data_IF_126137869837
#
_entry.id   IF_126137869837
#
_cell.length_a   1.000
_cell.length_b   1.000
_cell.length_c   1.000
_cell.angle_alpha   90.00
_cell.angle_beta   90.00
_cell.angle_gamma   90.00
#
_symmetry.space_group_name_H-M   'P 1'
#
loop_
_entity.id
_entity.type
_entity.pdbx_description
1 polymer ?
#
# COMPACT_ATOMS: atom_id res chain seq x y z
N UNK A 1 22.40 -4.61 1.68
CA UNK A 1 21.68 -5.08 0.43
C UNK A 1 20.33 -5.02 1.39
N UNK A 2 19.33 -4.58 0.51
CA UNK A 2 17.61 -4.65 1.05
C UNK A 2 17.02 -5.54 -0.20
N UNK A 3 16.16 -6.13 0.28
CA UNK A 3 15.32 -6.64 -0.28
C UNK A 3 14.03 -5.89 -0.24
N UNK A 4 13.32 -6.02 -1.69
CA UNK A 4 12.16 -5.49 -2.17
C UNK A 4 10.96 -6.36 -2.86
N UNK A 5 9.94 -5.84 -2.49
CA UNK A 5 8.73 -6.81 -3.74
C UNK A 5 7.84 -5.64 -4.24
N UNK A 6 6.65 -6.26 -5.02
CA UNK A 6 6.23 -5.54 -6.02
C UNK A 6 5.45 -6.42 -6.54
N UNK A 7 4.08 -6.64 -6.30
CA UNK A 7 3.09 -7.19 -7.21
C UNK A 7 2.54 -6.38 -8.24
N UNK A 8 2.89 -6.99 -9.34
CA UNK A 8 2.19 -6.73 -10.83
C UNK A 8 0.94 -7.63 -11.28
N UNK A 9 -0.56 -7.32 -11.34
CA UNK A 9 -1.22 -8.28 -11.63
C UNK A 9 -1.54 -7.94 -13.08
N UNK A 10 -2.18 -8.66 -13.59
CA UNK A 10 -2.94 -8.88 -15.27
C UNK A 10 -3.26 -7.91 -16.16
N UNK A 11 -3.14 -7.27 -17.37
CA UNK A 11 -3.38 -6.12 -17.57
C UNK A 11 -2.89 -4.39 -16.80
N UNK A 12 -2.16 -4.96 -15.22
CA UNK A 12 -1.95 -3.46 -14.52
C UNK A 12 -0.72 -2.61 -15.26
N UNK A 13 -0.28 -1.56 -14.96
CA UNK A 13 0.55 -0.73 -15.48
C UNK A 13 1.65 -1.86 -15.06
N UNK A 14 2.02 -2.40 -14.45
CA UNK A 14 4.03 -3.08 -14.30
C UNK A 14 3.52 -4.19 -15.09
N UNK A 15 1.82 -5.04 -15.46
CA UNK A 15 2.34 -6.02 -15.23
C UNK A 15 2.61 -5.29 -17.77
N UNK A 16 2.37 -4.23 -18.16
CA UNK A 16 1.89 -3.89 -19.26
C UNK A 16 3.67 -3.16 -20.22
N UNK A 17 4.14 -2.89 -18.74
CA UNK A 17 5.34 -2.23 -18.43
C UNK A 17 6.80 -2.98 -17.82
N UNK A 18 7.05 -4.09 -18.67
CA UNK A 18 7.77 -4.40 -17.67
C UNK A 18 9.37 -4.35 -17.20
N UNK A 19 9.38 -4.46 -15.85
CA UNK A 19 10.43 -3.58 -15.07
C UNK A 19 11.34 -4.88 -15.28
N UNK A 20 11.96 -5.94 -15.56
CA UNK A 20 12.57 -6.42 -16.19
C UNK A 20 13.59 -5.43 -17.59
N UNK A 21 12.64 -4.87 -18.08
CA UNK A 21 13.36 -4.40 -19.40
C UNK A 21 13.92 -3.00 -19.38
N UNK A 22 13.31 -2.20 -18.51
CA UNK A 22 13.09 -0.74 -18.50
C UNK A 22 13.02 -0.14 -17.09
N UNK A 23 12.81 -0.98 -16.00
CA UNK A 23 13.16 -0.92 -14.34
C UNK A 23 11.65 -0.63 -13.97
N UNK A 24 11.71 -0.08 -12.52
CA UNK A 24 10.37 0.78 -12.11
C UNK A 24 10.14 2.53 -12.63
N UNK A 25 9.46 2.97 -12.87
CA UNK A 25 9.04 4.23 -12.85
C UNK A 25 7.51 4.68 -12.73
N UNK A 26 7.24 5.87 -11.69
CA UNK A 26 6.41 6.27 -11.48
C UNK A 26 5.31 6.36 -12.12
N UNK A 27 3.96 5.80 -12.08
CA UNK A 27 3.23 6.30 -13.24
C UNK A 27 2.91 8.41 -13.72
N UNK A 28 3.36 9.00 -12.86
CA UNK A 28 3.04 10.59 -13.16
C UNK A 28 4.45 10.95 -12.17
N UNK A 29 6.01 10.25 -12.98
CA UNK A 29 7.29 10.43 -12.13
C UNK A 29 7.61 12.54 -12.08
N UNK A 30 6.68 13.14 -12.88
CA UNK A 30 6.98 14.95 -12.72
C UNK A 30 6.10 15.31 -12.01
N UNK A 31 5.10 14.52 -11.56
CA UNK A 31 4.30 14.78 -10.20
C UNK A 31 4.88 15.25 -9.21
N UNK A 32 4.63 16.78 -8.47
CA UNK A 32 6.08 17.11 -7.39
C UNK A 32 5.46 16.37 -5.63
N UNK A 33 6.58 15.65 -5.14
CA UNK A 33 6.19 14.85 -4.44
C UNK A 33 5.58 15.21 -2.87
N UNK A 34 5.11 15.10 -2.86
CA UNK A 34 4.35 15.56 -1.38
C UNK A 34 3.43 15.00 -0.48
N UNK A 35 3.90 15.15 0.76
CA UNK A 35 3.28 13.92 2.18
C UNK A 35 1.79 13.63 1.64
N UNK A 36 0.99 14.67 1.42
CA UNK A 36 -0.68 14.60 0.93
C UNK A 36 -0.36 13.86 0.21
N UNK A 37 0.01 13.77 -0.72
CA UNK A 37 0.13 12.81 -1.73
C UNK A 37 0.28 11.18 -1.59
N UNK A 38 1.37 11.04 -0.70
CA UNK A 38 2.00 9.77 -0.29
C UNK A 38 0.75 9.17 0.51
N UNK A 39 0.04 10.45 1.29
CA UNK A 39 -0.91 9.74 1.77
C UNK A 39 -1.86 9.29 1.09
N UNK A 40 -2.44 9.87 0.25
CA UNK A 40 -3.44 9.38 -0.74
C UNK A 40 -3.33 8.39 -1.57
N UNK A 41 -1.63 8.53 -2.10
CA UNK A 41 -1.28 6.99 -3.01
C UNK A 41 -1.58 5.66 -2.18
N UNK A 42 -1.09 5.97 -0.48
CA UNK A 42 -1.01 4.56 0.19
C UNK A 42 -2.59 4.26 0.55
N UNK A 43 -3.51 5.59 1.14
CA UNK A 43 -4.70 5.40 1.94
C UNK A 43 -5.96 4.95 0.59
N UNK A 44 -5.82 5.75 -0.29
CA UNK A 44 -6.68 5.75 -1.41
C UNK A 44 -6.26 4.91 -2.50
N UNK A 45 -5.01 4.35 -2.75
CA UNK A 45 -4.58 3.76 -4.03
C UNK A 45 -4.58 4.76 -5.44
N UNK A 46 -3.98 5.64 -4.64
CA UNK A 46 -4.07 6.68 -6.05
C UNK A 46 -2.92 6.17 -6.89
N UNK A 47 -2.99 5.59 -7.82
CA UNK A 47 -2.05 4.99 -8.65
C UNK A 47 -1.03 5.96 -9.50
N UNK A 48 -2.05 7.22 -9.77
CA UNK A 48 -1.32 8.45 -10.82
C UNK A 48 -0.82 9.07 -9.91
N UNK A 49 0.81 8.79 -9.43
CA UNK A 49 1.48 9.30 -8.60
C UNK A 49 2.92 9.31 -8.83
N UNK A 50 3.72 10.60 -8.31
CA UNK A 50 5.42 10.20 -8.72
C UNK A 50 5.95 8.86 -7.21
N UNK A 51 5.47 8.10 -6.82
CA UNK A 51 5.79 7.15 -6.12
C UNK A 51 5.55 5.68 -6.84
N UNK A 52 6.53 4.74 -6.77
CA UNK A 52 6.35 3.24 -6.59
C UNK A 52 6.16 2.60 -5.13
N UNK A 53 4.86 1.99 -5.19
CA UNK A 53 4.76 0.93 -3.78
C UNK A 53 5.43 -0.28 -3.77
N UNK A 54 6.55 -0.19 -2.97
CA UNK A 54 7.52 -1.51 -2.65
C UNK A 54 7.14 -1.82 -1.35
N UNK A 55 6.79 -3.12 -0.91
CA UNK A 55 6.91 -3.53 0.07
C UNK A 55 7.98 -4.83 0.58
N UNK A 56 8.36 -4.91 1.56
CA UNK A 56 9.16 -5.92 2.75
C UNK A 56 8.39 -7.37 2.72
N UNK A 57 7.24 -7.52 2.38
CA UNK A 57 6.89 -9.03 2.43
C UNK A 57 6.30 -9.43 0.81
N UNK A 58 7.08 -10.49 1.12
CA UNK A 58 6.57 -11.62 -0.58
C UNK A 58 5.11 -11.70 -0.77
N UNK A 59 4.48 -11.93 0.75
CA UNK A 59 3.00 -12.01 0.48
C UNK A 59 2.00 -11.31 0.21
N UNK A 60 2.67 -10.11 1.15
CA UNK A 60 1.56 -8.55 0.63
C UNK A 60 1.69 -8.38 -0.86
N UNK A 61 3.14 -8.83 -1.67
CA UNK A 61 3.32 -8.43 -3.10
C UNK A 61 2.36 -9.71 -3.72
N UNK A 62 2.53 -10.47 -3.47
CA UNK A 62 1.72 -12.07 -3.82
C UNK A 62 -0.01 -11.41 -3.79
N UNK A 63 -0.34 -11.21 -2.68
CA UNK A 63 -1.73 -10.74 -2.47
C UNK A 63 -2.20 -9.59 -3.33
N UNK A 64 -1.60 -8.51 -3.66
CA UNK A 64 -1.61 -7.19 -4.78
C UNK A 64 -1.30 -8.30 -6.19
N UNK A 65 -0.48 -8.94 -6.81
CA UNK A 65 -0.64 -9.59 -7.77
C UNK A 65 -1.77 -10.06 -8.24
N UNK A 66 -2.13 -11.23 -7.55
CA UNK A 66 -3.41 -11.68 -7.32
C UNK A 66 -4.89 -10.67 -7.46
N UNK A 67 -4.95 -9.88 -6.51
CA UNK A 67 -6.28 -8.96 -6.16
C UNK A 67 -5.92 -8.02 -7.04
N UNK A 68 -5.28 -7.49 -7.54
CA UNK A 68 -5.16 -5.95 -9.16
C UNK A 68 -5.66 -6.61 -9.93
N UNK A 69 -6.00 -7.93 -10.63
CA UNK A 69 -5.98 -7.95 -11.89
C UNK A 69 -7.66 -8.63 -12.18
N UNK A 70 -8.06 -8.40 -13.15
CA UNK A 70 -9.68 -8.16 -13.94
C UNK A 70 -10.16 -9.50 -14.05
N UNK A 71 -9.08 -10.25 -14.24
CA UNK A 71 -9.56 -11.78 -13.70
C UNK A 71 -8.15 -12.83 -13.03
N UNK A 72 -8.73 -13.92 -12.69
CA UNK A 72 -7.86 -14.76 -12.14
C UNK A 72 -6.86 -14.79 -12.80
N UNK A 73 -5.46 -15.02 -12.27
CA UNK A 73 -4.08 -15.55 -13.20
C UNK A 73 -4.08 -16.93 -13.37
N UNK A 74 -3.75 -17.37 -14.76
CA UNK A 74 -3.74 -18.84 -14.46
C UNK A 74 -1.95 -19.36 -15.09
N UNK A 75 -1.85 -20.61 -14.95
CA UNK A 75 -0.25 -20.73 -15.58
C UNK A 75 0.07 -20.30 -16.60
N UNK A 76 -0.94 -19.87 -17.94
CA UNK A 76 -0.30 -19.90 -19.32
C UNK A 76 -0.62 -18.22 -19.22
N UNK A 77 -0.96 -17.87 -18.02
CA UNK A 77 -1.19 -16.05 -18.33
C UNK A 77 -1.04 -15.81 -16.52
N UNK A 78 -0.13 -15.72 -16.27
CA UNK A 78 0.50 -15.45 -14.84
C UNK A 78 0.16 -13.93 -14.42
N UNK A 79 0.08 -13.91 -13.22
CA UNK A 79 0.44 -12.63 -12.69
C UNK A 79 1.91 -12.31 -12.24
N UNK A 80 2.59 -11.31 -11.73
CA UNK A 80 3.71 -11.43 -11.39
C UNK A 80 4.48 -10.62 -10.24
N UNK A 81 5.34 -11.42 -9.29
CA UNK A 81 6.28 -10.83 -8.33
C UNK A 81 7.31 -10.34 -8.75
N UNK A 82 7.60 -9.31 -8.57
CA UNK A 82 9.21 -8.99 -8.94
C UNK A 82 9.58 -8.64 -7.50
N UNK A 83 11.37 -9.16 -7.18
CA UNK A 83 11.99 -9.14 -6.45
C UNK A 83 13.09 -7.92 -6.71
N UNK A 84 13.47 -7.35 -5.47
CA UNK A 84 13.98 -5.77 -6.07
C UNK A 84 15.02 -5.55 -5.28
N UNK A 85 16.43 -5.47 -5.82
CA UNK A 85 17.70 -5.73 -4.79
C UNK A 85 18.04 -4.73 -4.79
N UNK A 86 18.06 -3.58 -3.59
CA UNK A 86 18.51 -2.10 -3.52
C UNK A 86 19.63 -2.15 -2.83
N UNK A 87 20.78 -1.65 -3.50
CA UNK A 87 22.11 -1.85 -2.47
C UNK A 87 22.21 -0.05 -1.89
N UNK A 88 23.14 -0.16 -0.91
CA UNK A 88 23.87 1.12 -0.65
C UNK A 88 24.79 1.48 -1.10
N UNK A 89 25.44 2.88 -2.18
CA UNK A 89 24.88 3.77 -1.83
C UNK A 89 23.74 4.25 -3.08
N UNK A 90 22.54 4.44 -2.60
CA UNK A 90 21.29 4.37 -3.63
C UNK A 90 21.62 4.81 -5.23
N UNK A 91 21.19 4.16 -5.89
CA UNK A 91 21.38 4.61 -7.42
C UNK A 91 20.51 6.48 -7.33
N UNK A 92 21.71 7.26 -8.06
CA UNK A 92 21.17 8.28 -8.75
C UNK A 92 19.74 8.92 -8.76
N UNK A 93 19.53 9.78 -7.74
CA UNK A 93 18.11 9.72 -7.76
C UNK A 93 17.04 9.20 -6.62
N UNK A 94 17.31 7.93 -6.66
CA UNK A 94 16.15 7.34 -6.33
C UNK A 94 16.09 7.87 -4.18
N UNK A 95 15.27 7.89 -4.43
CA UNK A 95 14.84 7.82 -2.91
C UNK A 95 13.85 6.77 -2.38
N UNK A 96 14.36 6.29 -0.79
CA UNK A 96 13.60 5.70 -0.11
C UNK A 96 12.27 6.01 0.73
N UNK A 97 11.24 6.08 0.70
CA UNK A 97 10.55 6.90 1.58
C UNK A 97 10.36 5.67 2.61
N UNK A 98 10.06 5.96 4.12
CA UNK A 98 9.29 5.06 5.17
C UNK A 98 7.95 6.14 5.18
N UNK A 99 6.59 5.88 4.50
CA UNK A 99 5.23 6.49 4.78
C UNK A 99 4.91 6.81 6.37
N UNK A 100 5.64 5.82 7.45
CA UNK A 100 5.49 5.68 8.89
C UNK A 100 5.92 7.17 9.35
N UNK A 101 7.61 7.21 8.69
CA UNK A 101 8.51 8.04 9.47
C UNK A 101 7.59 9.80 8.71
N UNK A 102 7.62 9.55 7.28
CA UNK A 102 7.22 10.65 6.71
C UNK A 102 5.81 11.44 7.36
N UNK A 103 4.82 10.92 7.87
CA UNK A 103 3.73 11.15 8.44
C UNK A 103 3.62 11.49 9.81
N UNK A 104 4.85 10.50 10.31
CA UNK A 104 4.59 11.30 11.84
C UNK A 104 5.24 12.30 12.04
N UNK A 105 5.97 12.81 11.33
CA UNK A 105 6.77 14.22 11.13
C UNK A 105 5.87 15.44 11.28
N UNK A 106 4.86 15.08 9.92
CA UNK A 106 3.86 16.18 9.76
C UNK A 106 3.19 16.18 10.67
N UNK A 107 2.68 15.59 11.87
CA UNK A 107 1.70 15.11 12.64
C UNK A 107 1.86 16.74 13.79
N UNK A 108 0.59 17.26 14.22
CA UNK A 108 1.13 18.40 14.60
C UNK A 108 0.98 18.04 16.40
N UNK A 109 1.92 18.77 16.69
CA UNK A 109 1.89 18.55 18.40
C UNK A 109 0.83 18.49 19.37
N UNK A 110 0.60 17.36 19.78
CA UNK A 110 -0.36 17.01 20.27
C UNK A 110 -1.45 18.58 21.24
N UNK A 111 -1.39 19.08 21.51
CA UNK A 111 -1.41 20.88 22.19
C UNK A 111 -2.08 21.51 20.95
N UNK A 112 -1.31 21.06 19.55
CA UNK A 112 -2.37 21.88 18.72
C UNK A 112 -3.95 21.88 18.40
N UNK A 113 -4.08 22.83 18.03
CA UNK A 113 -5.82 23.09 18.03
C UNK A 113 -6.40 22.31 16.60
N UNK A 114 -5.57 21.89 16.20
CA UNK A 114 -5.93 21.59 14.66
C UNK A 114 -6.38 20.02 15.16
N UNK A 115 -7.62 19.35 14.83
CA UNK A 115 -7.55 17.92 14.43
C UNK A 115 -6.56 17.21 14.77
N UNK A 116 -6.84 16.34 16.14
CA UNK A 116 -5.57 15.39 16.26
C UNK A 116 -5.57 14.09 15.40
N UNK A 117 -4.80 13.31 15.18
CA UNK A 117 -4.69 11.82 15.00
C UNK A 117 -5.77 11.46 15.77
N UNK A 118 -7.36 11.01 15.55
CA UNK A 118 -8.27 10.69 16.18
C UNK A 118 -8.83 9.48 15.13
N UNK A 119 -9.73 8.40 15.74
CA UNK A 119 -10.76 7.52 14.96
C UNK A 119 -12.10 8.03 16.13
N UNK A 120 -13.23 7.68 15.82
CA UNK A 120 -14.66 7.75 16.48
C UNK A 120 -15.29 6.22 16.44
N UNK A 121 -14.11 5.15 16.50
CA UNK A 121 -13.81 3.42 17.02
C UNK A 121 -13.58 3.58 18.78
N UNK A 122 -14.25 2.32 19.35
CA UNK A 122 -13.66 1.83 19.98
C UNK A 122 -11.71 1.47 20.00
N UNK A 123 -11.46 0.80 21.08
CA UNK A 123 -9.63 0.71 20.88
C UNK A 123 -10.14 -0.48 20.65
N UNK A 124 -10.34 -1.72 20.57
CA UNK A 124 -10.66 -3.01 19.55
C UNK A 124 -10.80 -2.63 18.09
N UNK A 125 -10.63 -1.46 17.38
CA UNK A 125 -11.24 -1.30 16.41
C UNK A 125 -10.22 -1.29 15.49
N UNK A 126 -9.09 -1.20 16.08
CA UNK A 126 -7.28 -1.05 15.72
C UNK A 126 -6.70 -2.46 15.14
N UNK A 127 -7.57 -3.07 15.71
CA UNK A 127 -7.14 -4.41 15.99
C UNK A 127 -7.33 -5.30 15.17
N UNK A 128 -7.73 -4.95 13.70
CA UNK A 128 -7.74 -5.92 12.66
C UNK A 128 -8.50 -6.69 11.80
N UNK A 129 -8.94 -5.77 10.53
CA UNK A 129 -9.95 -6.43 9.49
C UNK A 129 -9.06 -6.55 8.72
N UNK A 130 -8.87 -8.20 8.24
CA UNK A 130 -7.58 -8.41 7.23
C UNK A 130 -8.21 -8.11 5.70
N UNK A 131 -9.56 -7.89 5.83
CA UNK A 131 -10.34 -7.56 4.42
C UNK A 131 -11.32 -6.76 4.57
N UNK A 132 -11.25 -5.12 4.03
CA UNK A 132 -11.97 -4.61 4.51
C UNK A 132 -13.08 -4.58 3.46
N UNK A 133 -13.05 -5.41 2.70
CA UNK A 133 -13.81 -5.96 1.30
C UNK A 133 -14.89 -6.82 2.23
N UNK A 134 -14.82 -7.50 2.58
CA UNK A 134 -15.44 -9.30 3.55
C UNK A 134 -15.90 -8.92 4.64
N UNK A 135 -15.47 -7.65 5.71
CA UNK A 135 -14.94 -8.10 6.81
C UNK A 135 -15.62 -6.44 6.87
N UNK A 136 -16.09 -5.60 6.23
CA UNK A 136 -16.39 -4.21 6.34
C UNK A 136 -17.88 -4.11 6.92
N UNK A 137 -18.61 -5.44 6.80
CA UNK A 137 -19.84 -4.90 7.57
C UNK A 137 -19.49 -5.81 9.19
N UNK A 138 -18.51 -6.50 9.49
CA UNK A 138 -18.33 -6.10 11.14
C UNK A 138 -17.63 -5.29 11.76
N UNK A 139 -17.61 -3.67 10.55
CA UNK A 139 -16.92 -3.04 11.16
C UNK A 139 -18.12 -1.85 10.85
N UNK A 140 -19.52 -2.08 10.53
CA UNK A 140 -20.30 -1.62 10.69
C UNK A 140 -20.86 -0.88 12.28
N UNK A 141 -20.61 -0.38 13.33
CA UNK A 141 -20.95 0.11 14.40
C UNK A 141 -21.69 1.22 14.78
N UNK A 142 -22.58 1.48 15.44
CA UNK A 142 -22.64 2.35 16.24
C UNK A 142 -22.11 3.33 16.33
N UNK A 143 -21.89 4.94 15.71
CA UNK A 143 -20.37 5.23 16.89
C UNK A 143 -20.92 5.80 18.31
N UNK A 144 -20.19 5.60 19.43
CA UNK A 144 -20.71 5.95 20.69
C UNK A 144 -20.46 6.84 20.84
N UNK A 145 -22.17 7.85 21.27
CA UNK A 145 -22.23 8.99 21.67
C UNK A 145 -22.87 8.67 22.92
N UNK A 146 -22.41 10.33 23.36
CA UNK A 146 -23.02 10.52 24.54
C UNK A 146 -24.48 9.37 25.22
N UNK A 147 -24.81 9.90 26.30
CA UNK A 147 -26.31 9.47 26.73
C UNK A 147 -27.25 10.53 26.20
N UNK A 148 -28.26 10.32 25.45
CA UNK A 148 -29.20 11.09 24.75
C UNK A 148 -29.00 11.22 23.06
N UNK A 149 -28.08 10.85 22.98
CA UNK A 149 -28.02 10.88 21.49
C UNK A 149 -27.85 9.55 20.67
N UNK A 150 -28.68 9.30 19.48
CA UNK A 150 -28.80 7.97 18.71
C UNK A 150 -27.88 7.94 17.64
N UNK A 151 -27.08 7.75 17.48
CA UNK A 151 -25.86 7.62 16.45
C UNK A 151 -26.28 7.05 15.23
N UNK A 152 -25.87 6.99 14.56
CA UNK A 152 -26.13 6.44 12.54
C UNK A 152 -25.39 5.10 12.95
N UNK A 153 -25.45 3.63 12.41
CA UNK A 153 -24.31 3.02 11.97
C UNK A 153 -23.99 3.41 10.66
N UNK A 154 -22.49 3.40 11.30
CA UNK A 154 -21.08 3.88 10.03
C UNK A 154 -20.07 3.04 10.14
N UNK A 155 -19.18 3.04 9.48
CA UNK A 155 -17.99 2.25 10.04
C UNK A 155 -17.24 3.80 10.23
N UNK A 156 -16.43 3.27 11.10
CA UNK A 156 -15.72 4.70 11.76
C UNK A 156 -14.78 5.25 10.70
N UNK A 157 -14.76 6.87 11.03
CA UNK A 157 -14.25 7.85 9.98
C UNK A 157 -12.48 7.69 10.29
N UNK A 158 -11.59 7.15 9.81
CA UNK A 158 -10.23 7.64 9.79
C UNK A 158 -9.86 8.66 8.74
N UNK A 159 -8.82 9.85 10.09
CA UNK A 159 -8.39 10.77 9.21
C UNK A 159 -7.43 10.15 8.14
N UNK A 160 -6.69 10.62 7.41
CA UNK A 160 -5.79 10.21 5.95
C UNK A 160 -4.18 10.05 6.83
N UNK A 161 -3.98 10.54 7.73
CA UNK A 161 -2.84 10.24 8.65
C UNK A 161 -2.89 8.49 9.33
N UNK A 162 -4.28 8.61 10.32
CA UNK A 162 -4.39 7.34 10.40
C UNK A 162 -4.49 6.34 9.86
N UNK A 163 -4.94 6.51 8.46
CA UNK A 163 -5.33 5.20 7.33
C UNK A 163 -3.84 4.95 6.76
N UNK A 164 -3.18 6.15 6.85
CA UNK A 164 -1.76 5.62 6.08
C UNK A 164 -1.00 5.30 6.44
N UNK A 165 -0.73 5.36 8.21
CA UNK A 165 -0.22 4.86 9.40
C UNK A 165 -0.40 3.44 9.09
N UNK A 166 -1.67 2.81 9.13
CA UNK A 166 -2.25 1.27 9.46
C UNK A 166 -1.72 0.79 7.94
N UNK A 167 -2.21 1.06 6.91
CA UNK A 167 -2.09 0.49 5.57
C UNK A 167 -0.43 0.34 5.53
N UNK A 168 0.43 1.47 5.80
CA UNK A 168 1.93 1.32 5.76
C UNK A 168 2.61 0.04 6.61
N UNK A 169 1.73 0.26 7.70
CA UNK A 169 2.88 -0.90 8.38
C UNK A 169 2.02 -2.15 8.29
N UNK A 170 0.92 -2.31 8.13
CA UNK A 170 -0.07 -3.48 7.37
C UNK A 170 0.74 -4.40 6.52
N UNK A 171 0.96 -3.48 5.26
CA UNK A 171 1.34 -3.67 3.91
C UNK A 171 3.13 -3.78 3.83
N UNK A 172 3.75 -3.53 5.04
CA UNK A 172 5.17 -3.65 5.26
C UNK A 172 5.69 -2.63 4.27
N UNK A 173 4.87 -1.54 3.57
CA UNK A 173 5.11 -0.49 2.65
C UNK A 173 5.83 0.48 2.55
N UNK A 174 6.67 0.67 1.43
CA UNK A 174 7.94 1.88 1.62
C UNK A 174 7.91 2.50 0.14
N UNK A 175 7.61 3.99 0.00
CA UNK A 175 7.68 4.49 -1.21
C UNK A 175 9.02 4.73 -1.90
N UNK A 176 9.64 4.67 -2.38
CA UNK A 176 10.47 4.82 -4.15
C UNK A 176 10.26 6.07 -4.63
N UNK A 177 10.53 7.29 -4.62
CA UNK A 177 10.76 8.22 -5.39
C UNK A 177 12.09 8.28 -6.60
N UNK A 178 11.42 8.42 -7.71
CA UNK A 178 12.92 8.13 -8.82
C UNK A 178 12.80 6.77 -9.34
N UNK A 179 13.76 6.72 -10.12
CA UNK A 179 13.74 5.63 -10.93
C UNK A 179 14.20 4.03 -10.31
N UNK A 180 13.65 3.01 -10.48
CA UNK A 180 14.38 1.52 -9.81
C UNK A 180 15.15 1.31 -11.22
N UNK A 181 16.27 1.44 -11.20
CA UNK A 181 17.07 0.58 -12.48
C UNK A 181 16.74 -0.91 -12.86
N UNK A 182 16.48 -1.31 -14.11
CA UNK A 182 17.09 -2.73 -14.34
C UNK A 182 17.67 -3.83 -13.53
N UNK A 183 18.49 -2.84 -13.32
CA UNK A 183 20.00 -3.72 -12.15
C UNK A 183 19.63 -4.23 -10.63
N UNK A 184 18.72 -3.43 -10.65
CA UNK A 184 17.94 -3.80 -9.14
C UNK A 184 16.54 -4.69 -9.36
N UNK A 185 15.91 -5.22 -10.49
CA UNK A 185 15.54 -6.08 -10.38
C UNK A 185 15.82 -7.44 -10.69
N UNK A 186 15.91 -7.99 -9.78
CA UNK A 186 16.71 -9.48 -9.57
C UNK A 186 16.06 -10.84 -10.04
N UNK A 187 14.64 -11.05 -9.96
CA UNK A 187 13.75 -11.90 -9.85
C UNK A 187 12.64 -11.80 -10.46
N UNK A 188 11.78 -12.57 -11.24
CA UNK A 188 10.20 -12.10 -11.78
C UNK A 188 9.41 -13.52 -10.87
N UNK A 189 9.03 -13.47 -10.24
CA UNK A 189 8.04 -14.50 -9.94
C UNK A 189 6.74 -14.75 -11.20
N UNK A 190 6.17 -16.10 -11.54
CA UNK A 190 5.13 -16.06 -12.38
C UNK A 190 3.91 -16.20 -10.58
N UNK A 191 2.99 -16.38 -10.72
CA UNK A 191 2.21 -16.18 -9.63
C UNK A 191 0.74 -15.98 -9.90
N UNK A 192 0.16 -17.27 -9.72
CA UNK A 192 -1.40 -18.03 -10.04
C UNK A 192 -1.89 -18.70 -8.79
N UNK A 193 -3.31 -18.91 -8.47
CA UNK A 193 -3.70 -19.67 -7.42
C UNK A 193 -3.27 -20.72 -7.55
N UNK A 194 -2.58 -21.63 -6.84
CA UNK A 194 -2.09 -23.53 -6.40
C UNK A 194 -3.67 -23.81 -6.32
N UNK A 195 -3.44 -24.92 -7.41
CA UNK A 195 -4.46 -26.13 -7.66
C UNK A 195 -4.89 -26.25 -5.81
N UNK A 196 -6.15 -26.05 -5.45
CA UNK A 196 -6.07 -26.43 -3.94
C UNK A 196 -6.24 -28.14 -3.81
N UNK A 197 -4.88 -28.38 -2.95
CA UNK A 197 -5.32 -29.67 -2.32
C UNK A 197 -6.34 -29.95 -1.91
N UNK A 198 -7.16 -30.69 -2.66
CA UNK A 198 -8.75 -30.91 -2.43
C UNK A 198 -8.51 -32.15 -0.85
N UNK A 199 -8.64 -31.55 0.04
CA UNK A 199 -8.96 -32.49 1.76
C UNK A 199 -10.75 -32.80 1.38
#
# INVERSE_FOLDING_TARGET
MAIFYRGAGINTYWYLSDPMEQGFVARDPEMTPTTTRQMLHIARSTVNSPFISLTRSYAVAWHYAMLSSERVPTPEDPAYVHEIEIQEPLPSELRLLDPVKEVAQMLPSPISLGPPYQHDGLPDFLLGVVDPGRMGHFLAQYAKQPPSSEGTPRPPNLTIELETLVRALRDAEILAHGIIPTTCVKNSFDVYPEPSLSE
#
